data_IF_159225201475
#
_entry.id   IF_159225201475
#
_cell.length_a   1.000
_cell.length_b   1.000
_cell.length_c   1.000
_cell.angle_alpha   90.00
_cell.angle_beta   90.00
_cell.angle_gamma   90.00
#
_symmetry.space_group_name_H-M   'P 1'
#
loop_
_entity.id
_entity.type
_entity.pdbx_description
1 polymer ?
#
# COMPACT_ATOMS: atom_id res chain seq x y z
N UNK A 1 -7.76 20.56 -2.46
CA UNK A 1 -7.11 18.95 -1.85
C UNK A 1 -7.24 18.61 -3.14
N UNK A 2 -6.43 17.61 -3.60
CA UNK A 2 -5.98 16.88 -4.42
C UNK A 2 -6.91 15.68 -4.27
N UNK A 3 -7.36 15.42 -4.96
CA UNK A 3 -8.05 13.78 -5.27
C UNK A 3 -7.72 12.92 -6.18
N UNK A 4 -7.62 11.85 -5.54
CA UNK A 4 -6.58 10.18 -6.03
C UNK A 4 -7.44 9.82 -6.81
N UNK A 5 -6.68 9.30 -8.37
CA UNK A 5 -7.47 9.18 -9.29
C UNK A 5 -7.28 7.88 -9.60
N UNK A 6 -5.82 7.34 -9.81
CA UNK A 6 -5.99 6.02 -9.89
C UNK A 6 -4.56 5.69 -9.55
N UNK A 7 -3.84 4.64 -9.42
CA UNK A 7 -2.70 4.28 -8.70
C UNK A 7 -2.43 2.96 -9.82
N UNK A 8 -0.88 2.47 -9.78
CA UNK A 8 -0.61 1.52 -10.75
C UNK A 8 0.37 0.92 -10.17
N UNK A 9 1.36 -0.59 -10.08
CA UNK A 9 2.08 -0.85 -8.80
C UNK A 9 3.21 -0.79 -10.46
N UNK A 10 4.26 -0.07 -10.29
CA UNK A 10 5.58 -0.71 -11.18
C UNK A 10 6.76 -1.84 -10.58
N UNK A 11 6.61 -2.81 -10.92
CA UNK A 11 7.50 -3.91 -10.73
C UNK A 11 9.07 -3.62 -10.94
N UNK A 12 9.29 -2.60 -11.80
CA UNK A 12 10.49 -2.49 -12.09
C UNK A 12 11.37 -1.66 -11.35
N UNK A 13 10.39 -0.92 -10.72
CA UNK A 13 10.70 0.19 -9.63
C UNK A 13 10.24 0.00 -8.13
N UNK A 14 9.46 -1.16 -8.21
CA UNK A 14 8.78 -1.38 -6.90
C UNK A 14 8.01 -0.15 -6.08
N UNK A 15 7.38 0.71 -6.58
CA UNK A 15 6.72 1.63 -6.50
C UNK A 15 5.38 1.75 -6.93
N UNK A 16 4.39 2.36 -6.33
CA UNK A 16 2.84 2.42 -6.11
C UNK A 16 2.79 3.80 -7.20
N UNK A 17 2.58 3.85 -8.18
CA UNK A 17 2.23 5.15 -8.82
C UNK A 17 1.09 5.90 -8.58
N UNK A 18 1.13 7.04 -7.28
CA UNK A 18 -0.30 7.93 -7.73
C UNK A 18 -0.62 8.64 -8.19
N UNK A 19 -1.37 8.78 -8.70
CA UNK A 19 -2.20 9.90 -10.28
C UNK A 19 -3.45 10.65 -9.28
N UNK A 20 -2.67 12.01 -9.61
CA UNK A 20 -3.70 13.05 -8.60
C UNK A 20 -4.81 13.72 -9.63
N UNK A 21 -5.61 14.53 -9.46
CA UNK A 21 -6.40 15.28 -10.21
C UNK A 21 -5.69 16.62 -11.14
N UNK A 22 -4.78 16.99 -10.34
CA UNK A 22 -4.40 17.96 -10.53
C UNK A 22 -2.47 17.76 -11.39
N UNK A 23 -2.52 16.52 -11.85
CA UNK A 23 -1.47 15.53 -12.45
C UNK A 23 -0.25 15.52 -12.24
N UNK A 24 -0.63 15.43 -10.78
CA UNK A 24 0.65 15.04 -10.20
C UNK A 24 0.89 14.09 -9.91
N UNK A 25 1.93 13.19 -10.12
CA UNK A 25 2.29 12.04 -9.75
C UNK A 25 3.03 11.33 -8.66
N UNK A 26 2.37 11.08 -7.41
CA UNK A 26 3.27 10.30 -6.26
C UNK A 26 4.24 8.75 -6.42
N UNK A 27 5.93 8.54 -6.06
CA UNK A 27 5.79 7.01 -6.53
C UNK A 27 6.06 6.91 -5.07
N UNK A 28 5.22 5.84 -4.31
CA UNK A 28 5.39 5.24 -3.35
C UNK A 28 6.78 3.68 -3.26
N UNK A 29 7.35 4.34 -2.68
CA UNK A 29 8.63 3.08 -2.28
C UNK A 29 7.89 1.82 -1.18
N UNK A 30 7.40 1.10 -1.97
CA UNK A 30 6.69 -0.21 -1.24
C UNK A 30 7.84 -1.05 -0.88
N UNK A 31 9.15 -0.95 -1.25
CA UNK A 31 10.70 -1.53 -0.28
C UNK A 31 10.23 -0.58 0.77
N UNK A 32 10.32 0.34 1.20
CA UNK A 32 10.47 1.54 2.64
C UNK A 32 9.39 1.08 3.49
N UNK A 33 8.02 0.81 2.88
CA UNK A 33 6.95 0.80 3.36
C UNK A 33 7.33 -0.38 4.41
N UNK A 34 7.45 -1.68 3.73
CA UNK A 34 7.51 -2.78 4.07
C UNK A 34 8.40 -3.16 5.38
N UNK A 35 9.67 -2.16 5.22
CA UNK A 35 10.83 -2.10 6.05
C UNK A 35 9.88 -1.92 7.27
N UNK A 36 9.33 -0.45 7.34
CA UNK A 36 8.58 0.13 8.38
C UNK A 36 7.63 -0.04 8.71
N UNK A 37 6.57 -0.94 8.23
CA UNK A 37 5.53 -1.80 8.47
C UNK A 37 5.57 -3.13 8.88
N UNK A 38 6.23 -3.71 8.23
CA UNK A 38 6.02 -5.25 7.61
C UNK A 38 7.22 -6.04 8.47
N UNK A 39 6.60 -6.21 9.75
CA UNK A 39 8.05 -6.78 11.24
C UNK A 39 7.22 -8.44 11.00
N UNK A 40 6.11 -8.33 10.09
CA UNK A 40 5.55 -9.82 10.51
C UNK A 40 5.18 -10.53 8.84
N UNK A 41 5.76 -11.35 8.75
CA UNK A 41 4.72 -12.22 7.21
C UNK A 41 3.77 -12.05 7.11
N UNK A 42 2.74 -12.17 7.99
CA UNK A 42 1.93 -12.16 7.57
C UNK A 42 1.17 -10.12 7.48
N UNK A 43 1.94 -9.59 8.14
CA UNK A 43 1.78 -8.20 7.46
C UNK A 43 2.79 -7.99 6.35
N UNK A 44 3.61 -8.29 6.01
CA UNK A 44 4.31 -8.24 4.71
C UNK A 44 3.23 -8.36 3.60
N UNK A 45 2.62 -9.92 3.90
CA UNK A 45 1.84 -10.75 2.66
C UNK A 45 0.50 -9.72 2.48
N UNK A 46 -0.06 -9.01 3.26
CA UNK A 46 -1.05 -8.13 3.22
C UNK A 46 -0.37 -7.07 2.54
N UNK A 47 0.26 -6.61 2.98
CA UNK A 47 0.90 -5.36 1.82
C UNK A 47 1.24 -5.97 0.43
N UNK A 48 1.50 -6.69 0.53
CA UNK A 48 1.84 -7.37 -1.10
C UNK A 48 0.46 -7.68 -1.85
N UNK A 49 -0.78 -8.26 -1.09
CA UNK A 49 -2.15 -8.38 -1.45
C UNK A 49 -2.56 -6.89 -1.71
N UNK A 50 -2.26 -5.98 -1.22
CA UNK A 50 -3.08 -4.75 -1.32
C UNK A 50 -2.26 -4.26 -2.51
N UNK A 51 -1.03 -3.96 -2.58
CA UNK A 51 0.11 -3.46 -3.72
C UNK A 51 -0.40 -4.39 -5.18
N UNK A 52 -0.72 -5.93 -5.20
CA UNK A 52 -1.53 -6.64 -6.64
C UNK A 52 -2.46 -6.42 -6.78
N UNK A 53 -3.83 -6.25 -5.84
CA UNK A 53 -4.99 -6.02 -6.06
C UNK A 53 -6.00 -4.88 -6.09
N UNK A 54 -5.42 -4.36 -4.71
CA UNK A 54 -6.39 -2.99 -5.00
C UNK A 54 -5.05 -1.47 -4.27
N UNK A 55 -4.05 -1.15 -5.23
CA UNK A 55 -3.21 -0.29 -5.36
C UNK A 55 -3.99 1.05 -5.03
N UNK A 56 -4.70 1.13 -5.21
CA UNK A 56 -5.64 2.78 -4.65
C UNK A 56 -5.85 2.63 -3.04
N UNK A 57 -6.43 1.78 -2.53
CA UNK A 57 -6.20 1.54 -1.12
C UNK A 57 -5.10 1.53 -0.52
N UNK A 58 -4.11 1.03 -0.98
CA UNK A 58 -2.93 1.01 -0.89
C UNK A 58 -1.89 2.21 -0.27
N UNK A 59 -2.23 3.15 -1.47
CA UNK A 59 -2.03 4.55 -1.51
C UNK A 59 -2.87 5.55 -0.78
N UNK A 60 -3.80 5.02 -0.52
CA UNK A 60 -4.83 6.03 0.42
C UNK A 60 -4.10 5.80 1.76
N UNK A 61 -4.25 4.60 2.32
CA UNK A 61 -3.43 4.15 3.50
C UNK A 61 -2.22 4.89 3.92
N UNK A 62 -1.46 4.76 3.09
CA UNK A 62 0.04 5.48 3.13
C UNK A 62 0.00 6.86 3.03
N UNK A 63 -0.67 7.38 2.09
CA UNK A 63 -0.94 9.06 1.80
C UNK A 63 -1.77 9.30 3.70
N UNK A 64 -2.37 9.07 4.03
CA UNK A 64 -3.08 9.13 5.09
C UNK A 64 -2.22 8.55 6.75
N UNK A 65 -1.19 8.09 6.31
CA UNK A 65 -0.84 7.34 7.79
C UNK A 65 -1.59 6.31 8.42
N UNK A 66 -2.10 5.55 7.93
CA UNK A 66 -3.36 4.51 8.54
C UNK A 66 -2.41 3.09 8.17
N UNK A 67 -1.43 2.74 7.47
CA UNK A 67 -1.02 1.18 7.19
C UNK A 67 -0.49 1.15 8.67
N UNK A 68 0.07 1.39 9.94
CA UNK A 68 0.24 0.74 11.33
C UNK A 68 -1.46 0.15 11.88
N UNK A 69 -2.20 1.28 11.52
CA UNK A 69 -3.42 0.93 12.00
C UNK A 69 -4.13 0.04 11.65
N UNK A 70 -4.04 0.13 10.14
CA UNK A 70 -4.53 -1.11 8.93
C UNK A 70 -4.39 -2.33 9.67
N UNK A 71 -3.30 -2.34 9.44
CA UNK A 71 -2.02 -3.72 9.87
C UNK A 71 -2.46 -4.27 11.41
N UNK A 72 -2.52 -2.83 12.30
CA UNK A 72 -2.74 -3.54 13.78
C UNK A 72 -4.43 -4.47 13.60
N UNK A 73 -5.18 -4.19 12.81
CA UNK A 73 -6.64 -5.06 13.17
C UNK A 73 -6.88 -6.21 12.49
N UNK A 74 -5.40 -6.23 12.20
CA UNK A 74 -5.36 -7.83 11.85
C UNK A 74 -5.48 -8.06 9.92
N UNK A 75 -4.23 -8.95 9.74
CA UNK A 75 -4.11 -9.25 8.40
C UNK A 75 -4.43 -10.81 7.99
N UNK A 76 -5.56 -10.46 7.81
CA UNK A 76 -7.05 -11.10 7.33
C UNK A 76 -6.06 -11.79 6.07
N UNK A 77 -6.16 -11.02 4.94
CA UNK A 77 -5.67 -11.65 3.73
C UNK A 77 -4.38 -12.55 3.65
N UNK A 78 -3.44 -12.15 4.98
CA UNK A 78 -2.54 -13.21 4.75
C UNK A 78 -2.71 -14.34 5.66
N UNK A 79 -3.76 -14.35 6.66
CA UNK A 79 -3.55 -15.38 7.74
C UNK A 79 -4.76 -16.50 7.12
N UNK A 80 -4.06 -17.36 7.65
CA UNK A 80 -4.53 -19.32 7.45
C UNK A 80 -5.94 -19.67 8.62
N UNK A 81 -5.98 -18.84 9.72
CA UNK A 81 -6.73 -19.06 10.49
C UNK A 81 -8.07 -18.23 9.72
N UNK A 82 -9.01 -18.94 10.51
CA UNK A 82 -10.04 -19.11 9.21
C UNK A 82 -10.71 -18.24 10.25
#
# INVERSE_FOLDING_TARGET
MNKLLSCQFNMDTNRVEARFEDETVLAIDCIAIEDEYGNAPAQRAELDWLIYNKPLEYAQMVLKGEVEHYLSLGCDHGRMED
#
